data_IF_008042732742
#
_entry.id   IF_008042732742
#
_cell.length_a   1.000
_cell.length_b   1.000
_cell.length_c   1.000
_cell.angle_alpha   90.00
_cell.angle_beta   90.00
_cell.angle_gamma   90.00
#
_symmetry.space_group_name_H-M   'P 1'
#
loop_
_entity.id
_entity.type
_entity.pdbx_description
1 polymer ?
#
# COMPACT_ATOMS: atom_id res chain seq x y z
N UNK A 1 11.04 6.52 3.13
CA UNK A 1 10.21 5.08 2.46
C UNK A 1 11.65 3.98 3.20
N UNK A 2 11.14 3.18 3.71
CA UNK A 2 11.85 2.43 3.89
C UNK A 2 12.27 0.73 1.99
N UNK A 3 13.19 0.24 2.11
CA UNK A 3 12.99 -0.49 1.40
C UNK A 3 11.98 -1.99 1.05
N UNK A 4 11.71 -2.16 2.58
CA UNK A 4 10.51 -3.02 2.43
C UNK A 4 8.84 -2.56 1.84
N UNK A 5 9.09 -0.94 2.54
CA UNK A 5 7.81 -0.34 1.67
C UNK A 5 7.89 0.02 0.29
N UNK A 6 8.75 0.71 -0.07
CA UNK A 6 9.01 0.60 -1.29
C UNK A 6 8.83 -0.55 -2.30
N UNK A 7 9.94 -1.85 -1.92
CA UNK A 7 9.23 -3.16 -2.39
C UNK A 7 7.76 -3.50 -2.59
N UNK A 8 7.04 -3.38 -1.47
CA UNK A 8 5.77 -4.07 -1.09
C UNK A 8 4.79 -3.06 -2.21
N UNK A 9 5.12 -1.89 -2.15
CA UNK A 9 4.10 -0.74 -2.97
C UNK A 9 4.42 -1.14 -4.51
N UNK A 10 5.97 -1.34 -5.00
CA UNK A 10 6.05 -2.00 -6.33
C UNK A 10 5.26 -3.23 -6.80
N UNK A 11 5.15 -3.82 -5.85
CA UNK A 11 5.00 -5.30 -5.87
C UNK A 11 3.62 -5.56 -6.28
N UNK A 12 2.55 -4.44 -4.98
CA UNK A 12 0.96 -4.10 -5.47
C UNK A 12 1.40 -3.58 -7.12
N UNK A 13 1.22 -2.67 -7.16
CA UNK A 13 1.83 -1.98 -8.47
C UNK A 13 1.83 -2.93 -9.77
N UNK A 14 2.50 -4.08 -9.51
CA UNK A 14 2.87 -5.21 -10.63
C UNK A 14 1.53 -6.12 -10.69
N UNK A 15 0.41 -5.99 -9.93
CA UNK A 15 -0.45 -7.02 -9.48
C UNK A 15 -0.39 -8.07 -8.69
N UNK A 16 0.66 -8.29 -7.64
CA UNK A 16 1.15 -9.31 -6.82
C UNK A 16 0.08 -9.09 -5.74
N UNK A 17 -0.54 -10.40 -5.97
CA UNK A 17 -1.65 -10.66 -4.73
C UNK A 17 -1.43 -10.00 -3.33
N UNK A 18 -2.26 -9.42 -3.01
CA UNK A 18 -1.93 -8.65 -1.49
C UNK A 18 -1.47 -9.89 0.07
N UNK A 19 -2.02 -11.15 -0.55
CA UNK A 19 -1.45 -12.10 0.82
C UNK A 19 0.01 -12.68 0.67
N UNK A 20 0.48 -12.64 -0.63
CA UNK A 20 1.86 -12.59 -0.78
C UNK A 20 2.27 -11.56 -0.71
N UNK A 21 2.14 -10.54 -0.60
CA UNK A 21 2.93 -9.46 -0.10
C UNK A 21 3.16 -8.79 1.69
N UNK A 22 1.50 -8.95 1.82
CA UNK A 22 1.78 -9.71 3.29
C UNK A 22 2.53 -10.59 4.32
N UNK A 23 2.26 -11.61 3.23
CA UNK A 23 3.52 -12.71 3.98
C UNK A 23 4.75 -12.82 3.94
N UNK A 24 5.69 -12.06 2.58
CA UNK A 24 6.71 -11.47 2.56
C UNK A 24 7.15 -10.98 4.11
N UNK A 25 6.34 -10.00 3.65
CA UNK A 25 5.93 -8.54 5.14
C UNK A 25 5.86 -9.00 6.94
N UNK A 26 5.20 -10.24 6.49
CA UNK A 26 4.96 -10.29 8.14
C UNK A 26 4.03 -10.01 8.74
N UNK A 27 3.02 -9.43 8.05
CA UNK A 27 1.72 -8.35 8.64
C UNK A 27 0.68 -9.23 8.99
N UNK A 28 -0.22 -9.13 9.50
CA UNK A 28 -1.34 -10.05 10.36
C UNK A 28 -2.99 -9.70 9.10
N UNK A 29 -2.42 -8.78 8.55
CA UNK A 29 -3.64 -8.27 7.64
C UNK A 29 -3.27 -7.69 6.69
N UNK A 30 -4.41 -7.68 5.44
CA UNK A 30 -4.15 -6.94 3.85
C UNK A 30 -4.50 -5.76 4.52
N UNK A 31 -5.02 -5.08 5.55
CA UNK A 31 -5.08 -3.53 5.93
C UNK A 31 -3.74 -3.03 6.40
N UNK A 32 -3.07 -3.91 7.21
CA UNK A 32 -1.93 -3.40 7.63
C UNK A 32 -0.78 -3.24 6.52
N UNK A 33 -0.68 -4.40 5.22
CA UNK A 33 -0.12 -4.13 4.27
C UNK A 33 -0.44 -3.06 3.67
N UNK A 34 -1.63 -3.00 3.22
CA UNK A 34 -2.06 -1.97 2.70
C UNK A 34 -1.53 -0.22 2.85
N UNK A 35 -1.78 -0.12 3.97
CA UNK A 35 -1.77 1.05 5.09
C UNK A 35 0.19 1.23 5.43
N UNK A 36 0.83 0.17 5.53
CA UNK A 36 2.47 0.29 5.69
C UNK A 36 2.77 0.54 4.03
N UNK A 37 2.22 0.05 3.14
CA UNK A 37 3.09 0.52 1.31
C UNK A 37 2.30 1.93 0.88
N UNK A 38 1.58 2.32 1.86
CA UNK A 38 1.14 4.07 1.33
C UNK A 38 -0.09 4.08 0.44
N UNK A 39 -0.69 2.79 0.13
CA UNK A 39 -1.91 3.09 -0.62
C UNK A 39 -3.28 3.51 -0.13
N UNK A 40 -3.85 3.79 1.30
CA UNK A 40 -4.84 3.97 1.49
C UNK A 40 -4.49 5.92 1.71
N UNK A 41 -2.88 5.67 2.00
CA UNK A 41 -2.77 7.35 1.87
C UNK A 41 -3.07 8.15 0.57
N UNK A 42 -2.54 7.19 -0.56
CA UNK A 42 -2.83 8.12 -1.73
C UNK A 42 -4.13 7.93 -2.41
N UNK A 43 -5.03 7.37 -1.89
CA UNK A 43 -6.89 7.18 -2.23
C UNK A 43 -7.40 8.55 -1.28
N UNK A 44 -6.89 8.59 0.15
CA UNK A 44 -6.99 9.92 0.87
C UNK A 44 -6.83 11.21 0.43
N UNK A 45 -5.30 11.21 -0.45
CA UNK A 45 -4.57 12.81 -1.53
C UNK A 45 -5.48 12.95 -2.36
N UNK A 46 -5.90 11.65 -3.10
CA UNK A 46 -6.55 12.31 -4.33
C UNK A 46 -8.34 12.58 -4.15
N UNK A 47 -8.70 12.29 -2.97
CA UNK A 47 -10.08 12.36 -2.87
C UNK A 47 -9.82 14.39 -2.09
N UNK A 48 -8.92 14.36 -1.52
CA UNK A 48 -8.47 15.82 -0.87
C UNK A 48 -8.26 16.76 -1.76
N UNK A 49 -7.74 16.07 -3.08
CA UNK A 49 -7.21 17.31 -4.13
C UNK A 49 -8.79 17.56 -5.16
N UNK A 50 -9.68 16.52 -5.28
CA UNK A 50 -11.38 16.27 -5.97
C UNK A 50 -11.94 17.52 -5.20
N UNK A 51 -11.78 17.65 -3.75
CA UNK A 51 -13.01 18.19 -2.70
C UNK A 51 -12.35 19.99 -2.63
N UNK A 52 -10.90 19.70 -2.93
CA UNK A 52 -10.38 21.12 -2.65
C UNK A 52 -10.46 22.14 -3.97
N UNK A 53 -11.19 21.12 -5.18
CA UNK A 53 -11.78 22.23 -6.23
C UNK A 53 -12.57 22.57 -6.49
#
# INVERSE_FOLDING_TARGET
HSLRKSWGYAAYSQGVRIEEIMKKLGHASPGVTLRYIGIEQEDTHKLEEQICL
#
